data_IF_235536017023
#
_entry.id   IF_235536017023
#
_cell.length_a   1.000
_cell.length_b   1.000
_cell.length_c   1.000
_cell.angle_alpha   90.00
_cell.angle_beta   90.00
_cell.angle_gamma   90.00
#
_symmetry.space_group_name_H-M   'P 1'
#
loop_
_entity.id
_entity.type
_entity.pdbx_description
1 polymer ?
#
# COMPACT_ATOMS: atom_id res chain seq x y z
N UNK A 1 12.90 -3.48 -20.55
CA UNK A 1 12.41 -2.93 -18.95
C UNK A 1 10.61 -3.36 -18.42
N UNK A 2 10.60 -3.36 -17.86
CA UNK A 2 8.92 -3.59 -17.29
C UNK A 2 8.87 -2.65 -16.09
N UNK A 3 7.59 -2.08 -16.09
CA UNK A 3 7.25 -1.44 -15.13
C UNK A 3 5.67 -1.22 -14.60
N UNK A 4 5.94 -0.46 -13.46
CA UNK A 4 4.59 -0.65 -13.04
C UNK A 4 3.45 0.85 -12.98
N UNK A 5 2.81 1.68 -13.10
CA UNK A 5 2.05 2.74 -12.60
C UNK A 5 1.06 2.43 -11.85
N UNK A 6 0.98 3.51 -11.04
CA UNK A 6 0.16 2.96 -10.06
C UNK A 6 -0.76 4.58 -10.08
N UNK A 7 -2.49 4.25 -10.13
CA UNK A 7 -3.74 5.42 -9.84
C UNK A 7 -3.25 5.26 -8.17
N UNK A 8 -3.12 6.37 -7.90
CA UNK A 8 -3.80 6.67 -6.45
C UNK A 8 -5.63 7.34 -6.72
N UNK A 9 -6.04 6.57 -5.66
CA UNK A 9 -7.18 7.17 -4.89
C UNK A 9 -7.69 7.59 -3.26
N UNK A 10 -8.08 8.56 -2.84
CA UNK A 10 -7.79 8.81 -1.40
C UNK A 10 -9.23 9.82 -1.31
N UNK A 11 -10.10 8.78 -0.50
CA UNK A 11 -11.75 9.33 -0.83
C UNK A 11 -11.45 10.58 1.25
N UNK A 12 -10.59 10.34 2.25
CA UNK A 12 -10.34 10.93 3.14
C UNK A 12 -9.57 12.25 3.68
N UNK A 13 -9.25 12.76 2.22
CA UNK A 13 -8.43 14.21 2.54
C UNK A 13 -9.36 15.14 1.92
N UNK A 14 -9.93 15.19 0.86
CA UNK A 14 -11.02 16.07 0.52
C UNK A 14 -12.37 16.07 1.01
N UNK A 15 -12.96 15.64 1.76
CA UNK A 15 -14.19 15.30 2.48
C UNK A 15 -15.25 14.62 1.11
N UNK A 16 -14.68 13.76 0.40
CA UNK A 16 -15.52 13.11 -0.45
C UNK A 16 -16.36 12.15 0.22
N UNK A 17 -15.77 11.75 1.57
CA UNK A 17 -16.79 10.67 2.22
C UNK A 17 -17.00 10.28 2.10
N UNK A 18 -17.77 8.67 2.63
CA UNK A 18 -18.10 7.51 2.60
C UNK A 18 -19.15 7.21 1.16
N UNK A 19 -19.11 8.04 0.21
CA UNK A 19 -19.99 7.76 -0.73
C UNK A 19 -20.30 6.83 -2.08
N UNK A 20 -21.14 5.97 -1.95
CA UNK A 20 -21.03 4.95 -2.97
C UNK A 20 -20.75 5.83 -4.66
N UNK A 21 -21.05 6.95 -4.73
CA UNK A 21 -20.65 7.12 -5.73
C UNK A 21 -19.37 7.61 -6.45
N UNK A 22 -18.72 7.44 -5.47
CA UNK A 22 -16.82 7.31 -5.75
C UNK A 22 -16.28 6.39 -5.92
N UNK A 23 -16.73 5.01 -5.35
CA UNK A 23 -16.84 3.87 -5.69
C UNK A 23 -16.74 3.53 -7.21
N UNK A 24 -17.84 3.99 -8.13
CA UNK A 24 -18.19 3.99 -9.07
C UNK A 24 -17.66 4.48 -9.88
N UNK A 25 -16.86 6.11 -9.71
CA UNK A 25 -16.15 7.05 -9.98
C UNK A 25 -14.41 6.30 -10.17
N UNK A 26 -14.14 5.82 -9.53
CA UNK A 26 -12.99 5.17 -9.26
C UNK A 26 -12.81 4.04 -10.20
N UNK A 27 -13.71 3.33 -10.46
CA UNK A 27 -13.54 2.25 -11.15
C UNK A 27 -14.14 2.61 -12.51
N UNK A 28 -14.86 3.41 -12.92
CA UNK A 28 -15.16 4.32 -14.18
C UNK A 28 -13.87 4.88 -14.98
N UNK A 29 -12.99 5.71 -13.99
CA UNK A 29 -11.65 6.16 -14.09
C UNK A 29 -10.92 5.35 -14.42
N UNK A 30 -10.64 4.13 -13.70
CA UNK A 30 -9.45 3.12 -13.48
C UNK A 30 -9.70 2.28 -15.12
N UNK A 31 -10.57 1.89 -14.97
CA UNK A 31 -10.88 0.76 -16.29
C UNK A 31 -10.17 1.51 -17.85
N UNK A 32 -10.73 3.42 -17.77
CA UNK A 32 -10.29 4.17 -18.79
C UNK A 32 -8.50 3.90 -18.58
N UNK A 33 -8.27 4.07 -17.97
CA UNK A 33 -5.98 3.86 -17.84
C UNK A 33 -5.91 2.35 -17.92
N UNK A 34 -6.66 1.47 -17.21
CA UNK A 34 -6.19 0.24 -17.39
C UNK A 34 -6.03 -0.07 -18.59
N UNK A 35 -7.01 -0.31 -19.43
CA UNK A 35 -6.85 -0.43 -21.22
C UNK A 35 -5.93 0.52 -21.87
N UNK A 36 -4.47 1.14 -20.90
CA UNK A 36 -3.48 1.54 -21.85
C UNK A 36 -2.29 0.64 -21.00
N UNK A 37 -3.16 -0.73 -20.21
CA UNK A 37 -1.59 -1.92 -20.55
C UNK A 37 -0.55 -2.29 -21.38
N UNK A 38 0.21 -2.39 -21.60
CA UNK A 38 0.93 -3.18 -22.71
C UNK A 38 1.76 -3.87 -21.71
N UNK A 39 2.58 -4.69 -22.64
CA UNK A 39 3.35 -6.30 -22.35
C UNK A 39 4.57 -5.08 -21.47
N UNK A 40 4.78 -4.24 -21.28
CA UNK A 40 6.04 -3.34 -20.87
C UNK A 40 5.76 -2.80 -19.51
N UNK A 41 4.59 -1.99 -19.69
CA UNK A 41 3.41 -1.13 -18.68
C UNK A 41 2.41 -1.79 -17.97
N UNK A 42 2.34 -2.25 -16.68
CA UNK A 42 1.44 -2.64 -16.14
C UNK A 42 0.54 -1.09 -15.19
N UNK A 43 -0.31 -1.66 -14.80
CA UNK A 43 -1.32 -0.40 -14.41
C UNK A 43 -1.99 -1.52 -12.58
N UNK A 44 -1.24 -0.46 -11.89
CA UNK A 44 -1.83 -0.82 -10.47
C UNK A 44 -2.39 0.18 -9.91
N UNK A 45 -3.51 0.06 -8.93
CA UNK A 45 -4.42 0.89 -8.38
C UNK A 45 -3.87 0.69 -6.83
N UNK A 46 -4.50 1.55 -5.95
CA UNK A 46 -3.77 1.80 -4.71
C UNK A 46 -4.57 3.50 -4.29
N UNK A 47 -3.89 3.11 -2.74
CA UNK A 47 -4.17 4.42 -2.48
C UNK A 47 -3.13 4.99 -1.56
N UNK A 48 -2.91 6.55 -1.61
CA UNK A 48 -1.58 7.00 -1.14
C UNK A 48 -1.52 6.25 0.33
N UNK A 49 -2.09 6.60 1.32
CA UNK A 49 -1.88 5.67 2.66
C UNK A 49 -3.40 5.22 3.28
N UNK A 50 -3.10 4.45 4.28
CA UNK A 50 -4.13 3.99 5.28
C UNK A 50 -4.69 5.19 6.38
N UNK A 51 -4.45 6.11 6.25
CA UNK A 51 -5.29 7.34 6.66
C UNK A 51 -6.15 8.21 5.59
N UNK A 52 -5.38 7.99 4.36
CA UNK A 52 -5.61 8.25 3.49
C UNK A 52 -7.34 7.69 2.71
N UNK A 53 -7.70 6.87 3.38
CA UNK A 53 -8.62 5.47 2.32
C UNK A 53 -9.61 5.44 3.53
N UNK A 54 -10.98 5.29 3.35
CA UNK A 54 -11.85 4.62 4.44
C UNK A 54 -11.85 3.42 4.11
N UNK A 55 -12.38 2.69 4.88
CA UNK A 55 -12.48 1.15 4.89
C UNK A 55 -13.63 0.66 3.90
N UNK A 56 -14.33 1.37 3.21
CA UNK A 56 -14.81 1.25 2.34
C UNK A 56 -14.18 1.58 0.69
N UNK A 57 -13.21 2.18 0.70
CA UNK A 57 -12.43 2.22 0.11
C UNK A 57 -11.35 1.32 -0.12
N UNK A 58 -10.68 0.93 1.07
CA UNK A 58 -9.90 -0.26 1.18
C UNK A 58 -10.47 -1.55 0.70
N UNK A 59 -11.65 -1.67 0.74
CA UNK A 59 -12.50 -2.83 0.26
C UNK A 59 -12.67 -2.37 -1.47
N UNK A 60 -13.24 -1.71 -1.83
CA UNK A 60 -13.14 -1.39 -2.97
C UNK A 60 -12.03 -1.64 -4.01
N UNK A 61 -10.78 -1.16 -3.51
CA UNK A 61 -9.25 -1.36 -4.19
C UNK A 61 -9.07 -2.75 -4.25
N UNK A 62 -9.11 -3.54 -3.11
CA UNK A 62 -9.12 -5.16 -3.50
C UNK A 62 -10.40 -5.47 -4.73
N UNK A 63 -11.52 -5.30 -4.43
CA UNK A 63 -12.44 -5.66 -5.73
C UNK A 63 -11.84 -5.14 -6.91
N UNK A 64 -11.60 -3.94 -7.14
CA UNK A 64 -11.22 -3.93 -8.09
C UNK A 64 -9.62 -4.44 -8.69
N UNK A 65 -8.99 -4.42 -7.57
CA UNK A 65 -7.53 -5.89 -7.90
C UNK A 65 -7.75 -7.31 -8.67
N UNK A 66 -8.96 -7.54 -7.84
CA UNK A 66 -9.42 -9.03 -8.21
C UNK A 66 -10.13 -8.92 -9.65
N UNK A 67 -11.09 -7.84 -10.09
CA UNK A 67 -11.64 -7.60 -11.07
C UNK A 67 -10.46 -7.61 -12.45
N UNK A 68 -10.03 -6.57 -12.22
CA UNK A 68 -8.60 -6.13 -13.18
C UNK A 68 -7.23 -7.35 -13.58
N UNK A 69 -7.38 -7.98 -12.32
CA UNK A 69 -6.18 -9.01 -11.90
C UNK A 69 -4.95 -7.95 -11.96
N UNK A 70 -5.10 -6.86 -11.50
CA UNK A 70 -3.62 -6.36 -11.13
C UNK A 70 -2.86 -6.02 -9.59
N UNK A 71 -2.39 -5.30 -9.01
CA UNK A 71 -1.98 -4.87 -7.66
C UNK A 71 -2.32 -3.88 -6.65
N UNK A 72 -2.93 -3.88 -5.80
CA UNK A 72 -3.50 -2.62 -4.90
C UNK A 72 -1.99 -2.42 -3.80
N UNK A 73 -1.76 -1.07 -4.47
CA UNK A 73 0.12 -0.19 -3.47
C UNK A 73 -0.66 0.37 -2.70
N UNK A 74 0.36 0.95 -1.62
CA UNK A 74 -0.50 1.25 -0.74
C UNK A 74 0.77 1.46 0.81
N UNK A 75 1.21 2.99 0.71
CA UNK A 75 1.89 3.24 2.25
C UNK A 75 1.32 3.11 3.60
N UNK A 76 2.08 2.19 4.16
CA UNK A 76 1.55 1.59 5.29
C UNK A 76 2.97 1.35 6.64
N UNK A 77 2.16 1.71 7.82
CA UNK A 77 3.40 1.42 9.16
C UNK A 77 4.56 2.60 8.78
N UNK A 78 4.81 3.48 7.88
CA UNK A 78 5.80 4.06 7.90
C UNK A 78 6.84 4.97 8.98
N UNK A 79 6.16 5.59 9.68
CA UNK A 79 6.29 6.51 10.69
C UNK A 79 5.55 5.78 11.76
N UNK A 80 5.57 6.14 13.12
CA UNK A 80 5.19 5.52 14.13
C UNK A 80 3.94 6.59 14.60
N UNK A 81 3.93 7.54 14.22
CA UNK A 81 3.00 8.36 14.11
C UNK A 81 1.59 8.01 12.90
N UNK A 82 1.80 7.26 11.57
CA UNK A 82 1.19 6.49 11.20
C UNK A 82 0.58 5.60 11.85
N UNK A 83 1.24 4.53 12.70
CA UNK A 83 0.60 3.54 13.29
C UNK A 83 -0.49 4.25 14.43
N UNK A 84 -0.10 5.14 15.14
CA UNK A 84 -0.78 6.04 16.27
C UNK A 84 -1.63 6.96 15.46
N UNK A 85 -2.08 7.17 14.53
CA UNK A 85 -3.05 8.02 14.52
C UNK A 85 -4.29 6.88 13.78
N UNK A 86 -3.68 5.69 13.41
CA UNK A 86 -4.80 4.56 13.11
C UNK A 86 -5.01 3.95 14.77
N UNK A 87 -4.31 3.79 15.09
CA UNK A 87 -4.68 3.75 16.49
C UNK A 87 -6.01 4.00 17.36
N UNK A 88 -5.56 5.36 17.33
CA UNK A 88 -6.63 6.23 17.31
C UNK A 88 -7.83 6.50 16.54
N UNK A 89 -8.19 6.61 15.22
CA UNK A 89 -8.83 6.94 14.77
C UNK A 89 -9.60 5.47 14.15
N UNK A 90 -9.04 4.57 14.54
CA UNK A 90 -9.68 3.25 14.17
C UNK A 90 -9.33 1.91 15.11
N UNK A 91 -8.91 2.29 16.11
CA UNK A 91 -8.72 1.09 17.38
C UNK A 91 -8.22 -0.18 16.99
N UNK A 92 -6.87 0.20 15.42
CA UNK A 92 -5.93 -1.21 15.65
C UNK A 92 -5.32 -0.27 15.07
N UNK A 93 -3.51 -1.22 14.38
CA UNK A 93 -2.45 -0.80 13.51
C UNK A 93 -3.08 -1.18 11.80
N UNK A 94 -2.29 -0.59 11.04
CA UNK A 94 -2.52 -0.55 9.25
C UNK A 94 -2.75 -1.86 8.98
N UNK A 95 -1.90 -2.96 9.47
CA UNK A 95 -1.89 -3.95 8.99
C UNK A 95 -2.94 -5.11 9.48
N UNK A 96 -2.73 -4.96 10.68
CA UNK A 96 -4.27 -5.74 11.43
C UNK A 96 -5.39 -5.04 10.90
N UNK A 97 -5.28 -3.67 10.58
CA UNK A 97 -6.80 -2.86 9.67
C UNK A 97 -7.19 -3.67 8.14
N UNK A 98 -6.07 -3.84 7.49
CA UNK A 98 -6.49 -4.79 6.53
C UNK A 98 -6.92 -6.13 6.41
N UNK A 99 -6.22 -6.98 7.62
CA UNK A 99 -6.70 -8.51 8.05
C UNK A 99 -8.14 -8.35 8.46
N UNK A 100 -8.34 -7.48 9.11
CA UNK A 100 -9.93 -7.18 9.91
C UNK A 100 -10.91 -7.26 8.89
N UNK A 101 -10.28 -5.76 7.73
CA UNK A 101 -11.22 -5.74 6.87
C UNK A 101 -11.36 -7.48 5.68
N UNK A 102 -10.53 -8.07 5.62
CA UNK A 102 -10.53 -9.11 4.72
C UNK A 102 -9.90 -8.95 3.53
N UNK A 103 -9.21 -7.16 3.46
CA UNK A 103 -8.40 -7.70 2.33
C UNK A 103 -7.01 -7.58 1.84
N UNK A 104 -6.28 -7.99 3.17
CA UNK A 104 -5.08 -8.21 3.06
C UNK A 104 -4.47 -9.82 1.87
N UNK A 105 -4.16 -9.79 1.07
CA UNK A 105 -3.93 -10.88 0.30
C UNK A 105 -2.29 -10.57 -0.56
N UNK A 106 -2.64 -11.82 -2.11
CA UNK A 106 -1.13 -11.82 -2.70
C UNK A 106 -1.63 -10.38 -3.31
N UNK A 107 -2.73 -9.65 -3.80
CA UNK A 107 -2.57 -8.52 -4.40
C UNK A 107 -1.82 -7.35 -4.19
N UNK A 108 -1.59 -6.82 -2.80
CA UNK A 108 -1.08 -6.04 -1.77
C UNK A 108 0.28 -6.01 -1.50
N UNK A 109 0.99 -4.64 -2.53
CA UNK A 109 2.08 -4.53 -2.01
C UNK A 109 2.34 -3.41 -1.09
N UNK A 110 2.75 -3.54 0.03
CA UNK A 110 2.79 -2.83 1.29
C UNK A 110 3.75 -2.22 1.50
N UNK A 111 4.10 -0.35 0.95
CA UNK A 111 4.91 0.59 1.02
C UNK A 111 5.65 0.93 2.50
N UNK A 112 6.60 0.60 2.31
CA UNK A 112 7.44 0.70 4.13
C UNK A 112 8.08 -0.22 4.75
N UNK A 113 6.36 -0.66 5.79
CA UNK A 113 6.25 -1.25 6.47
C UNK A 113 7.12 -1.57 7.53
N UNK A 114 7.65 -0.48 8.36
CA UNK A 114 9.15 -0.08 9.17
C UNK A 114 8.37 -0.19 10.75
N UNK A 115 7.19 -0.02 11.15
CA UNK A 115 6.67 -0.08 12.98
C UNK A 115 5.07 -1.28 12.63
N UNK A 116 6.06 -2.40 12.29
CA UNK A 116 5.39 -3.86 12.48
C UNK A 116 5.76 -4.69 13.44
N UNK A 117 4.94 -5.42 13.99
CA UNK A 117 5.40 -6.01 14.88
C UNK A 117 5.29 -7.41 14.31
N UNK A 118 6.15 -8.45 14.98
CA UNK A 118 5.84 -10.23 14.41
C UNK A 118 4.54 -10.92 14.55
N UNK A 119 3.31 -10.52 14.73
CA UNK A 119 2.38 -10.77 14.91
C UNK A 119 2.04 -10.25 13.80
N UNK A 120 2.19 -9.21 13.39
CA UNK A 120 1.72 -8.21 11.33
C UNK A 120 2.45 -9.16 10.35
N UNK A 121 3.84 -9.51 11.10
CA UNK A 121 4.53 -9.93 9.50
C UNK A 121 3.71 -11.48 9.27
N UNK A 122 3.74 -12.21 10.45
CA UNK A 122 3.05 -13.20 9.87
C UNK A 122 1.92 -13.68 9.24
N UNK A 123 0.55 -12.31 9.58
CA UNK A 123 -0.38 -12.47 9.07
C UNK A 123 0.57 -11.58 7.19
N UNK A 124 1.12 -10.94 7.32
CA UNK A 124 1.55 -10.49 5.63
C UNK A 124 2.08 -11.95 5.01
N UNK A 125 2.41 -12.84 6.05
CA UNK A 125 3.55 -13.90 5.46
C UNK A 125 2.62 -14.79 4.75
N UNK A 126 1.58 -15.14 5.76
CA UNK A 126 0.08 -16.21 5.68
C UNK A 126 -0.69 -15.30 4.59
N UNK A 127 -0.97 -14.25 4.04
CA UNK A 127 -1.62 -13.38 3.03
C UNK A 127 -1.04 -13.36 1.95
N UNK A 128 0.45 -13.58 1.86
CA UNK A 128 1.29 -13.60 0.75
C UNK A 128 1.53 -12.38 0.01
N UNK A 129 1.33 -11.13 0.72
CA UNK A 129 1.32 -10.17 0.33
C UNK A 129 3.08 -9.97 0.38
N UNK A 130 3.28 -8.64 -0.48
CA UNK A 130 4.21 -8.07 -0.72
C UNK A 130 4.75 -7.07 0.09
N UNK A 131 6.08 -7.18 0.79
CA UNK A 131 6.88 -5.87 1.00
C UNK A 131 7.48 -4.73 0.07
N UNK A 132 7.24 -3.76 -0.02
CA UNK A 132 7.93 -2.74 -0.31
C UNK A 132 9.32 -1.68 0.29
N UNK A 133 10.58 -2.26 0.37
CA UNK A 133 11.21 -1.39 1.41
C UNK A 133 11.81 -0.03 0.68
N UNK A 134 12.12 1.06 1.30
CA UNK A 134 12.46 2.33 1.06
C UNK A 134 13.57 2.63 1.57
N UNK A 135 14.36 2.01 1.76
CA UNK A 135 15.77 2.48 2.55
C UNK A 135 16.33 3.58 2.73
N UNK A 136 16.31 4.47 1.24
CA UNK A 136 16.81 5.67 1.66
C UNK A 136 15.90 7.11 2.04
N UNK A 137 14.79 6.81 1.75
CA UNK A 137 13.54 7.34 2.22
C UNK A 137 13.19 6.92 3.48
N UNK A 138 13.41 6.19 4.04
CA UNK A 138 13.20 5.97 5.60
C UNK A 138 14.67 6.65 6.56
N UNK A 139 15.35 6.67 5.82
CA UNK A 139 16.23 6.82 6.43
C UNK A 139 16.55 8.64 6.73
N UNK A 140 16.32 8.83 5.13
CA UNK A 140 15.93 10.74 4.97
C UNK A 140 15.00 11.38 5.94
N UNK A 141 14.22 10.26 6.08
CA UNK A 141 12.51 11.24 7.13
C UNK A 141 12.83 10.77 8.54
N UNK A 142 13.96 9.48 9.10
CA UNK A 142 14.01 9.58 10.34
C UNK A 142 12.88 8.42 10.69
N UNK A 143 12.68 7.49 9.75
CA UNK A 143 11.20 6.60 10.68
C UNK A 143 11.41 5.40 10.90
N UNK A 144 12.57 5.08 10.70
CA UNK A 144 13.63 3.74 11.07
C UNK A 144 13.32 3.08 9.56
N UNK A 145 14.00 1.60 10.24
CA UNK A 145 14.81 0.46 9.14
C UNK A 145 13.31 -0.81 9.25
N UNK A 146 13.04 -1.09 8.60
CA UNK A 146 11.90 -2.07 8.30
C UNK A 146 12.36 -3.27 8.88
N UNK A 147 11.66 -3.92 9.60
CA UNK A 147 12.32 -5.62 9.91
C UNK A 147 12.74 -6.63 9.02
N UNK A 148 13.41 -6.09 7.84
CA UNK A 148 14.07 -7.07 6.72
C UNK A 148 14.48 -8.61 7.28
N UNK A 149 15.50 -8.68 8.42
CA UNK A 149 15.52 -10.03 8.40
C UNK A 149 14.24 -10.82 8.81
N UNK A 150 13.48 -10.28 9.84
CA UNK A 150 12.16 -11.23 10.18
C UNK A 150 10.99 -11.06 9.01
N UNK A 151 11.00 -10.40 8.71
CA UNK A 151 10.22 -10.42 7.02
C UNK A 151 11.09 -12.01 5.98
N UNK A 152 12.08 -11.67 6.10
CA UNK A 152 12.73 -13.18 4.95
C UNK A 152 12.53 -14.09 6.00
N UNK A 153 13.14 -14.34 7.19
CA UNK A 153 12.51 -15.35 8.09
C UNK A 153 11.29 -16.02 7.85
N UNK A 154 10.57 -14.89 7.51
CA UNK A 154 9.21 -15.51 7.52
C UNK A 154 8.39 -15.71 5.66
N UNK A 155 9.61 -15.60 5.08
CA UNK A 155 8.92 -15.93 3.82
C UNK A 155 8.59 -14.55 2.92
N UNK A 156 8.42 -13.63 3.67
CA UNK A 156 8.17 -12.38 3.41
C UNK A 156 8.91 -12.05 1.64
N UNK A 157 7.92 -11.71 0.52
CA UNK A 157 8.52 -11.48 -0.64
C UNK A 157 9.10 -10.14 -0.31
N UNK A 158 9.84 -9.55 -0.34
CA UNK A 158 10.83 -7.68 -0.61
C UNK A 158 10.98 -7.77 -1.45
N UNK A 159 10.57 -6.51 -2.12
CA UNK A 159 11.49 -5.37 -3.08
C UNK A 159 11.67 -4.30 -2.15
N UNK A 160 12.51 -3.57 -3.38
CA UNK A 160 12.85 -2.16 -3.09
C UNK A 160 12.33 -1.27 -3.99
N UNK A 161 11.79 0.10 -2.95
CA UNK A 161 11.73 1.41 -3.99
C UNK A 161 12.69 2.85 -3.58
N UNK A 162 12.24 3.64 -4.12
CA UNK A 162 12.87 4.74 -4.67
C UNK A 162 12.20 5.51 -3.45
N UNK A 163 11.16 5.47 -3.48
CA UNK A 163 10.35 6.47 -2.98
C UNK A 163 10.65 8.08 -3.72
N UNK A 164 9.05 8.70 -3.10
CA UNK A 164 9.55 10.34 -4.25
C UNK A 164 10.79 11.11 -4.11
N UNK A 165 11.16 11.92 -5.11
CA UNK A 165 11.90 12.70 -5.49
C UNK A 165 12.95 13.30 -3.76
N UNK A 166 11.53 13.60 -3.71
CA UNK A 166 11.51 14.94 -1.88
C UNK A 166 12.02 13.59 -0.82
N UNK A 167 11.95 12.05 -1.12
CA UNK A 167 12.52 11.51 -0.24
C UNK A 167 13.66 10.52 -0.76
N UNK A 168 14.13 10.67 -1.65
CA UNK A 168 15.30 10.01 -2.33
C UNK A 168 16.27 10.93 -3.40
N UNK A 169 16.71 11.89 -3.13
CA UNK A 169 17.59 13.35 -3.93
C UNK A 169 17.92 12.37 -5.25
N UNK A 170 18.39 11.19 -5.56
CA UNK A 170 18.93 10.31 -6.58
C UNK A 170 17.88 9.15 -7.56
N UNK A 171 16.96 9.22 -6.84
CA UNK A 171 15.64 8.15 -7.40
C UNK A 171 16.62 7.20 -7.83
N UNK A 172 17.39 5.88 -7.49
CA UNK A 172 18.49 5.02 -7.43
C UNK A 172 18.56 4.09 -6.00
N UNK A 173 18.19 2.89 -6.07
CA UNK A 173 17.93 2.11 -5.38
C UNK A 173 19.25 1.80 -5.02
N UNK A 174 20.07 1.48 -5.81
CA UNK A 174 21.27 1.07 -5.51
C UNK A 174 22.34 2.04 -5.09
#
# INVERSE_FOLDING_TARGET
LQGAVTCFYNDQWEGYGDAPAFTQAIEEHFSTIYQKKTDQIDIHIGSASIESASNRLLIALQSLAEKYQTKVNIHVSEGISAVESCKRSRQTTPIRLLAQLGVLNENWNLIHAVNIDQEEIEWIAKADAKVIHCPVSNAKTGVGIAPILALEAANVTIGLGSDACSNNNTNNIL
#
